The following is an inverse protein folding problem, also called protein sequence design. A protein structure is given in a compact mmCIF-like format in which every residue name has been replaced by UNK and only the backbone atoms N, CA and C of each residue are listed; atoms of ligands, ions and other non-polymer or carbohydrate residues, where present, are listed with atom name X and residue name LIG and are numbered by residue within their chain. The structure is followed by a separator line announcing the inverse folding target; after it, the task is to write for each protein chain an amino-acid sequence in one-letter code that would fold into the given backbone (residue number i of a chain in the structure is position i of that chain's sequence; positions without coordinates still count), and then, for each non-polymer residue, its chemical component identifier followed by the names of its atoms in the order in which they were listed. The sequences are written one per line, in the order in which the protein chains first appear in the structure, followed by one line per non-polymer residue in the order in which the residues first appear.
data_IF_820859106787
#
_entry.id   IF_820859106787
#
_cell.length_a   1.000
_cell.length_b   1.000
_cell.length_c   1.000
_cell.angle_alpha   90.00
_cell.angle_beta   90.00
_cell.angle_gamma   90.00
#
_symmetry.space_group_name_H-M   'P 1'
#
loop_
_entity.id
_entity.type
_entity.pdbx_description
1 polymer ?
#
# COMPACT_ATOMS: atom_id res chain seq x y z
N UNK A 1 -22.84 2.49 -2.31
CA UNK A 1 -23.00 3.03 -1.08
C UNK A 1 -21.41 2.57 -0.48
N UNK A 2 -20.69 3.68 -0.21
CA UNK A 2 -19.06 3.20 0.20
C UNK A 2 -19.70 3.46 1.91
N UNK A 3 -19.18 2.80 3.08
CA UNK A 3 -19.72 2.89 4.20
C UNK A 3 -17.56 3.08 4.99
N UNK A 4 -17.97 4.17 5.38
CA UNK A 4 -16.61 4.39 6.04
C UNK A 4 -16.87 4.68 7.60
N UNK A 5 -16.08 3.46 8.73
CA UNK A 5 -15.41 4.00 9.62
C UNK A 5 -14.53 4.56 10.32
N UNK A 6 -14.33 5.81 10.59
CA UNK A 6 -13.01 6.48 10.63
C UNK A 6 -12.90 6.69 12.44
N UNK A 7 -13.72 5.48 13.58
CA UNK A 7 -13.01 5.84 14.97
C UNK A 7 -14.06 6.90 15.51
N UNK A 8 -12.74 7.49 16.32
CA UNK A 8 -13.04 8.85 16.98
C UNK A 8 -14.04 9.75 15.87
N UNK A 9 -13.24 9.89 14.94
CA UNK A 9 -13.51 10.71 13.99
C UNK A 9 -15.01 10.19 13.05
N UNK A 10 -15.53 9.40 13.36
CA UNK A 10 -17.18 8.82 12.97
C UNK A 10 -17.38 8.15 11.98
N UNK A 11 -18.37 7.93 11.70
CA UNK A 11 -19.08 6.96 10.38
C UNK A 11 -19.30 7.90 9.51
N UNK A 12 -19.77 7.82 8.22
CA UNK A 12 -19.87 8.50 6.81
C UNK A 12 -20.51 7.62 5.84
N UNK A 13 -21.80 8.02 5.54
CA UNK A 13 -21.76 6.69 4.06
C UNK A 13 -21.69 8.23 2.73
N UNK A 14 -20.91 7.48 1.79
CA UNK A 14 -21.34 8.07 0.14
C UNK A 14 -21.47 7.42 -0.44
N UNK A 15 -22.02 8.21 -1.52
CA UNK A 15 -22.25 7.63 -2.83
C UNK A 15 -21.19 7.89 -3.92
N UNK A 16 -21.06 7.15 -4.68
CA UNK A 16 -20.09 6.91 -5.69
C UNK A 16 -20.56 7.48 -6.94
N UNK A 17 -20.33 8.66 -7.83
CA UNK A 17 -21.00 9.04 -8.66
C UNK A 17 -20.78 8.50 -10.05
N UNK A 18 -21.18 8.89 -11.62
CA UNK A 18 -20.06 8.67 -12.67
C UNK A 18 -18.82 8.94 -12.91
N UNK A 19 -18.82 10.37 -12.21
CA UNK A 19 -17.51 11.06 -12.33
C UNK A 19 -16.53 10.65 -11.63
N UNK A 20 -16.64 9.77 -10.75
CA UNK A 20 -15.72 9.13 -10.10
C UNK A 20 -15.79 10.22 -8.67
N UNK A 21 -16.54 11.47 -8.41
CA UNK A 21 -16.81 12.05 -6.71
C UNK A 21 -17.93 10.98 -6.13
N UNK A 22 -17.74 11.28 -4.88
CA UNK A 22 -18.46 10.94 -3.80
C UNK A 22 -18.99 11.87 -2.72
N UNK A 23 -20.13 11.82 -2.61
CA UNK A 23 -20.98 12.46 -1.74
C UNK A 23 -22.05 12.02 -0.72
N UNK A 24 -22.32 12.48 0.32
CA UNK A 24 -23.31 12.01 1.59
C UNK A 24 -22.79 12.42 2.67
N UNK A 25 -22.61 11.69 3.80
CA UNK A 25 -23.05 12.27 5.15
C UNK A 25 -22.98 11.81 6.26
N UNK A 26 -22.05 12.65 6.93
CA UNK A 26 -21.52 11.92 8.72
C UNK A 26 -23.22 11.26 9.05
N UNK A 27 -22.83 9.90 9.66
CA UNK A 27 -23.82 8.98 10.66
C UNK A 27 -23.77 9.38 12.27
N UNK A 28 -25.21 9.27 12.09
CA UNK A 28 -26.39 9.65 11.47
C UNK A 28 -26.55 10.37 10.63
N UNK A 29 -27.17 10.40 9.58
CA UNK A 29 -27.57 11.90 8.96
C UNK A 29 -28.40 12.85 9.45
N UNK A 30 -28.24 13.75 9.80
CA UNK A 30 -29.18 15.37 10.41
C UNK A 30 -29.54 16.41 9.10
N UNK A 31 -30.46 15.91 8.64
CA UNK A 31 -30.95 17.00 7.72
C UNK A 31 -31.33 17.85 8.20
N UNK A 32 -30.86 18.72 9.12
CA UNK A 32 -31.10 19.84 10.16
C UNK A 32 -29.61 20.72 9.95
N UNK A 33 -28.36 19.80 9.68
CA UNK A 33 -26.90 20.51 9.52
C UNK A 33 -26.53 20.56 8.52
N UNK A 34 -26.71 21.87 8.12
CA UNK A 34 -25.52 22.23 6.95
C UNK A 34 -24.39 21.77 6.66
N UNK A 35 -23.56 21.36 8.05
CA UNK A 35 -22.38 21.18 7.66
C UNK A 35 -22.26 19.18 7.92
N UNK A 36 -23.11 18.58 8.12
CA UNK A 36 -23.00 17.26 8.42
C UNK A 36 -22.69 16.43 6.72
N UNK A 37 -22.56 16.95 5.73
CA UNK A 37 -22.13 16.70 4.88
C UNK A 37 -20.68 16.21 4.49
N UNK A 38 -20.17 15.08 3.81
CA UNK A 38 -19.31 14.34 3.46
C UNK A 38 -18.94 14.40 1.70
N UNK A 39 -17.34 14.80 1.42
CA UNK A 39 -17.05 14.89 0.15
C UNK A 39 -15.66 14.52 -0.18
N UNK A 40 -15.55 13.49 -1.33
CA UNK A 40 -14.47 13.35 -2.12
C UNK A 40 -14.32 13.52 -3.20
N UNK A 41 -12.98 13.71 -4.20
CA UNK A 41 -12.95 14.28 -5.56
C UNK A 41 -12.24 13.09 -5.75
N UNK A 42 -12.04 12.60 -7.15
CA UNK A 42 -10.97 12.16 -7.61
C UNK A 42 -10.00 12.50 -7.94
N UNK A 43 -8.62 12.41 -7.48
CA UNK A 43 -7.54 13.11 -7.87
C UNK A 43 -6.66 12.48 -8.98
N UNK A 44 -6.74 11.07 -9.18
CA UNK A 44 -6.13 10.38 -10.58
C UNK A 44 -6.38 9.19 -10.30
N UNK A 45 -6.01 8.59 -11.26
CA UNK A 45 -6.11 6.73 -11.33
C UNK A 45 -4.99 6.33 -10.57
N UNK A 46 -4.76 5.29 -10.08
CA UNK A 46 -3.72 4.73 -9.95
C UNK A 46 -2.72 4.46 -10.75
N UNK A 47 -1.29 4.54 -10.76
CA UNK A 47 -0.14 4.02 -12.10
C UNK A 47 -0.27 2.39 -12.14
N UNK A 48 0.48 2.07 -13.22
CA UNK A 48 0.27 0.72 -13.49
C UNK A 48 1.45 0.08 -12.54
N UNK A 49 2.57 0.70 -11.77
CA UNK A 49 3.40 0.80 -11.19
C UNK A 49 2.67 0.16 -9.16
N UNK A 50 1.59 1.45 -9.04
CA UNK A 50 1.18 1.16 -8.19
C UNK A 50 0.02 -0.06 -7.89
N UNK A 51 -0.45 -0.24 -8.90
CA UNK A 51 -1.45 -1.40 -8.58
C UNK A 51 -0.80 -2.87 -9.27
N UNK A 52 0.65 -3.11 -9.95
CA UNK A 52 1.55 -3.97 -9.37
C UNK A 52 1.67 -4.38 -8.18
N UNK A 53 2.05 -3.22 -7.32
CA UNK A 53 2.51 -3.60 -5.48
C UNK A 53 0.94 -3.86 -5.27
N UNK A 54 0.09 -3.35 -5.84
CA UNK A 54 -1.40 -3.58 -4.78
C UNK A 54 -2.11 -4.55 -5.31
N UNK A 55 -1.77 -4.79 -6.04
CA UNK A 55 -2.41 -6.39 -6.62
C UNK A 55 -3.76 -6.21 -6.62
N UNK A 56 -4.67 -6.75 -6.31
CA UNK A 56 -6.08 -6.85 -6.25
C UNK A 56 -7.06 -6.19 -5.19
N UNK A 57 -5.90 -5.59 -4.06
CA UNK A 57 -6.31 -4.86 -2.92
C UNK A 57 -6.06 -5.25 -1.52
N UNK A 58 -5.41 -6.56 -1.68
CA UNK A 58 -4.81 -7.10 -0.13
C UNK A 58 -3.05 -7.06 -0.25
N UNK A 59 -2.74 -6.53 -1.32
CA UNK A 59 -1.26 -6.45 -1.77
C UNK A 59 -0.43 -7.85 -1.97
N UNK A 60 0.97 -7.46 -2.37
CA UNK A 60 1.44 -8.35 -3.44
C UNK A 60 2.86 -9.00 -2.77
N UNK A 61 3.11 -10.47 -2.96
CA UNK A 61 4.25 -11.11 -2.25
C UNK A 61 5.39 -11.56 -4.11
N UNK A 62 6.17 -11.29 -3.96
CA UNK A 62 7.16 -11.04 -4.62
C UNK A 62 8.71 -12.14 -4.14
N UNK A 63 9.39 -12.96 -4.98
CA UNK A 63 10.75 -13.35 -4.45
C UNK A 63 11.97 -12.36 -5.10
N UNK A 64 12.43 -11.54 -3.31
CA UNK A 64 12.98 -10.77 -3.60
C UNK A 64 14.55 -10.98 -2.98
N UNK A 65 15.52 -10.82 -4.40
CA UNK A 65 17.14 -11.10 -4.26
C UNK A 65 18.15 -10.11 -3.79
N UNK A 66 18.88 -10.30 -3.93
CA UNK A 66 19.93 -9.59 -3.26
C UNK A 66 21.33 -10.93 -3.52
N UNK A 67 22.62 -9.75 -3.31
CA UNK A 67 24.09 -10.34 -3.46
C UNK A 67 23.86 -12.11 -2.27
N UNK A 68 23.31 -12.11 -1.16
CA UNK A 68 23.22 -13.15 -0.34
C UNK A 68 22.21 -14.10 -0.70
N UNK A 69 21.61 -13.85 -1.85
CA UNK A 69 20.61 -15.02 -1.93
C UNK A 69 19.50 -14.63 -2.38
N UNK A 70 17.94 -15.25 -2.40
CA UNK A 70 16.43 -14.92 -2.47
C UNK A 70 15.36 -15.34 -1.22
N UNK A 71 14.28 -14.38 -1.11
CA UNK A 71 13.42 -14.88 -0.45
C UNK A 71 12.05 -14.14 -0.19
N UNK A 72 10.97 -14.59 -0.04
CA UNK A 72 10.11 -14.09 -0.34
C UNK A 72 9.51 -12.81 0.52
N UNK A 73 8.85 -11.81 0.34
CA UNK A 73 8.81 -10.41 0.73
C UNK A 73 7.13 -9.99 0.06
N UNK A 74 6.68 -9.44 1.20
CA UNK A 74 5.14 -9.12 1.10
C UNK A 74 4.87 -7.13 1.10
N UNK A 75 4.25 -6.96 0.40
CA UNK A 75 3.78 -5.23 0.37
C UNK A 75 2.41 -5.63 0.42
N UNK A 76 2.12 -5.61 1.50
CA UNK A 76 0.49 -5.47 2.02
C UNK A 76 0.02 -4.31 2.00
N UNK A 77 -1.61 -4.09 1.82
CA UNK A 77 -2.21 -3.26 1.17
C UNK A 77 -3.45 -2.75 2.15
N UNK A 78 -3.15 -3.09 3.28
CA UNK A 78 -3.55 -2.83 4.54
C UNK A 78 -4.24 -1.35 5.23
N UNK A 79 -3.68 -0.42 4.78
CA UNK A 79 -4.08 0.80 4.90
C UNK A 79 -3.25 1.62 5.59
N UNK A 80 -1.84 0.71 6.51
CA UNK A 80 -0.95 1.25 7.05
C UNK A 80 0.14 0.77 6.17
N UNK A 81 0.65 0.09 4.80
CA UNK A 81 1.50 -0.24 3.98
C UNK A 81 2.57 -1.51 4.47
N UNK A 82 2.09 -2.19 5.29
CA UNK A 82 3.35 -2.84 5.46
C UNK A 82 4.02 -3.62 4.60
N UNK A 83 5.32 -3.26 5.43
CA UNK A 83 6.41 -4.20 4.25
C UNK A 83 6.88 -5.64 5.22
N UNK A 84 6.54 -7.02 4.64
CA UNK A 84 6.68 -7.86 5.47
C UNK A 84 8.05 -8.89 4.90
N UNK A 85 9.01 -9.55 5.52
CA UNK A 85 9.45 -10.89 5.18
C UNK A 85 10.06 -11.38 6.59
N UNK A 86 9.40 -12.84 6.95
CA UNK A 86 9.91 -13.61 7.21
C UNK A 86 11.23 -13.83 7.97
N UNK A 87 12.37 -13.90 6.96
CA UNK A 87 13.43 -14.14 6.76
C UNK A 87 14.14 -13.13 7.79
N UNK A 88 13.84 -11.82 7.83
CA UNK A 88 14.15 -10.72 8.41
C UNK A 88 13.07 -10.01 8.67
N UNK A 89 12.34 -9.74 9.91
CA UNK A 89 11.32 -9.36 10.46
C UNK A 89 11.80 -8.36 10.97
N UNK A 90 10.93 -7.31 10.65
CA UNK A 90 11.06 -5.78 11.17
C UNK A 90 9.78 -4.95 11.12
N UNK A 91 9.20 -4.42 11.90
CA UNK A 91 8.24 -3.36 11.88
C UNK A 91 9.12 -2.46 10.40
N UNK A 92 7.99 -2.49 9.40
CA UNK A 92 8.33 -1.91 7.96
C UNK A 92 7.59 -1.71 7.30
N UNK A 93 7.67 -0.60 6.02
CA UNK A 93 6.34 -0.11 5.40
C UNK A 93 7.12 -0.23 4.28
N UNK A 94 6.22 0.22 3.17
CA UNK A 94 6.50 0.61 1.95
C UNK A 94 5.68 2.02 1.38
N UNK A 95 6.24 2.55 -0.09
CA UNK A 95 5.73 3.70 -0.12
C UNK A 95 5.87 3.55 -1.66
N UNK A 96 4.45 4.23 -2.51
CA UNK A 96 4.88 5.29 -4.08
C UNK A 96 5.13 6.21 -3.83
N UNK A 97 6.32 7.13 -4.41
CA UNK A 97 6.81 8.35 -4.64
C UNK A 97 7.43 8.78 -6.09
N UNK A 98 6.55 9.64 -6.83
CA UNK A 98 7.29 9.59 -7.98
C UNK A 98 7.85 8.59 -8.89
N UNK A 99 6.28 7.51 -8.93
CA UNK A 99 7.10 6.57 -10.00
C UNK A 99 8.00 5.11 -9.26
N UNK A 100 8.33 5.66 -8.13
CA UNK A 100 9.35 4.76 -7.22
C UNK A 100 8.95 3.96 -5.84
N UNK A 101 8.83 2.81 -5.76
CA UNK A 101 9.11 2.22 -4.46
C UNK A 101 9.60 2.48 -3.99
N UNK A 102 9.17 3.02 -2.36
CA UNK A 102 10.47 3.02 -0.92
C UNK A 102 10.00 1.92 -0.08
N UNK A 103 11.06 1.27 0.25
CA UNK A 103 10.74 0.75 2.19
C UNK A 103 11.64 0.78 2.54
N UNK A 104 10.98 1.36 3.56
CA UNK A 104 11.59 1.31 5.09
C UNK A 104 11.18 0.17 5.91
N UNK A 105 12.77 -0.63 5.97
CA UNK A 105 12.39 -1.67 6.58
C UNK A 105 13.22 -2.06 7.91
N UNK A 106 13.42 -0.65 8.85
CA UNK A 106 13.77 -0.92 10.20
C UNK A 106 14.98 -0.48 10.59
N UNK A 107 16.00 -1.78 11.15
CA UNK A 107 17.17 -2.07 11.41
C UNK A 107 18.20 -2.70 9.99
N UNK A 108 17.32 -2.84 8.83
CA UNK A 108 17.89 -3.34 7.68
C UNK A 108 17.82 -2.49 6.83
N UNK A 109 17.56 -1.13 6.96
CA UNK A 109 18.11 0.05 6.30
C UNK A 109 16.56 0.60 5.51
N UNK A 110 17.11 1.42 4.27
CA UNK A 110 15.96 2.32 3.67
C UNK A 110 16.53 1.93 2.10
N UNK A 111 15.56 1.64 0.99
CA UNK A 111 15.48 0.96 -0.20
C UNK A 111 14.51 2.28 -1.30
N UNK A 112 15.32 1.82 -2.33
CA UNK A 112 14.48 2.61 -3.39
C UNK A 112 14.44 1.60 -4.76
N UNK A 113 13.64 1.58 -5.03
CA UNK A 113 13.43 0.38 -6.45
C UNK A 113 12.44 1.35 -7.45
N UNK A 114 12.71 0.86 -8.76
CA UNK A 114 12.13 1.28 -9.74
C UNK A 114 11.16 -0.41 -10.17
N UNK A 115 9.50 -0.13 -10.16
CA UNK A 115 8.86 -1.26 -10.99
C UNK A 115 8.76 -1.16 -12.33
N UNK A 116 8.85 -2.40 -12.72
CA UNK A 116 8.61 -2.74 -13.96
C UNK A 116 6.94 -3.49 -14.22
N UNK A 117 6.23 -2.36 -14.38
CA UNK A 117 4.76 -3.00 -13.97
C UNK A 117 4.24 -4.01 -15.37
N UNK A 118 4.62 -3.95 -16.35
CA UNK A 118 4.85 -4.97 -17.46
C UNK A 118 5.20 -6.34 -17.38
N UNK A 119 6.30 -6.96 -16.64
CA UNK A 119 7.50 -7.57 -16.62
C UNK A 119 6.74 -8.24 -15.29
N UNK A 120 6.12 -7.03 -14.20
CA UNK A 120 6.08 -7.45 -12.78
C UNK A 120 7.24 -8.06 -12.29
N UNK A 121 8.22 -7.38 -12.43
CA UNK A 121 10.03 -6.88 -12.00
C UNK A 121 9.94 -5.83 -11.05
N UNK A 122 11.07 -5.58 -10.47
CA UNK A 122 11.25 -4.43 -9.87
C UNK A 122 13.32 -4.59 -9.63
N UNK A 123 13.87 -3.27 -9.59
CA UNK A 123 15.23 -3.48 -9.56
C UNK A 123 15.74 -2.10 -8.60
N UNK A 124 16.93 -2.12 -7.71
CA UNK A 124 16.87 -0.82 -6.98
C UNK A 124 18.44 -1.19 -5.91
N UNK A 125 18.21 -0.29 -4.80
CA UNK A 125 19.53 -0.81 -3.44
C UNK A 125 18.89 -0.10 -2.72
N UNK A 126 19.74 0.75 -1.79
CA UNK A 126 20.06 1.57 -0.73
C UNK A 126 19.77 2.93 -1.09
N UNK A 127 19.20 3.32 -0.23
CA UNK A 127 18.57 5.01 -0.60
C UNK A 127 20.34 5.54 -0.43
N UNK A 128 20.85 6.14 -1.62
CA UNK A 128 21.94 6.99 -1.42
C UNK A 128 22.90 5.78 -1.54
N UNK A 129 23.04 4.46 -1.75
CA UNK A 129 23.76 3.49 -2.07
C UNK A 129 24.64 2.95 -3.68
N UNK A 130 25.52 2.33 -3.73
CA UNK A 130 25.92 2.09 -5.16
C UNK A 130 25.60 0.80 -5.57
N UNK A 131 24.37 0.49 -6.41
CA UNK A 131 23.41 -0.50 -6.55
C UNK A 131 24.81 -1.70 -7.96
N UNK A 132 25.58 -0.98 -8.14
CA UNK A 132 26.33 -2.03 -8.91
C UNK A 132 27.20 -3.23 -7.22
N UNK A 133 27.67 -2.78 -6.39
CA UNK A 133 27.79 -3.57 -5.52
C UNK A 133 26.22 -3.88 -4.69
N UNK A 134 25.78 -3.31 -4.52
CA UNK A 134 24.41 -3.37 -4.16
C UNK A 134 23.16 -3.33 -3.62
N UNK A 135 22.50 -4.22 -4.50
CA UNK A 135 21.31 -4.32 -5.18
C UNK A 135 20.47 -4.91 -5.32
N UNK A 136 18.98 -4.82 -5.27
CA UNK A 136 17.84 -5.43 -4.75
C UNK A 136 16.72 -5.51 -6.22
N UNK A 137 16.38 -6.82 -6.50
CA UNK A 137 15.44 -7.11 -7.33
C UNK A 137 14.45 -8.12 -6.66
N UNK A 138 13.19 -7.73 -7.53
CA UNK A 138 12.27 -8.41 -7.25
C UNK A 138 11.30 -9.11 -8.57
N UNK A 139 10.96 -10.20 -8.07
CA UNK A 139 9.84 -10.96 -9.32
C UNK A 139 8.80 -11.18 -8.62
N UNK A 140 7.41 -10.91 -9.30
CA UNK A 140 6.19 -10.92 -8.48
C UNK A 140 6.10 -12.45 -8.64
N UNK A 141 5.32 -12.84 -7.53
CA UNK A 141 4.64 -14.40 -6.91
C UNK A 141 3.55 -14.58 -7.34
N UNK A 142 2.45 -13.38 -6.92
CA UNK A 142 1.27 -13.69 -6.85
C UNK A 142 0.67 -12.38 -6.02
N UNK A 143 -0.71 -12.42 -6.46
CA UNK A 143 -1.02 -11.32 -5.39
C UNK A 143 -2.16 -12.19 -3.85
N UNK A 144 -2.13 -11.37 -3.01
CA UNK A 144 -2.23 -11.74 -1.70
C UNK A 144 -4.13 -11.89 -1.72
N UNK A 145 -4.81 -12.77 -1.41
CA UNK A 145 -5.72 -12.62 -1.12
C UNK A 145 -6.19 -12.03 0.17
N UNK A 146 -7.30 -11.24 0.44
CA UNK A 146 -7.92 -10.55 1.21
C UNK A 146 -8.81 -11.87 1.81
N UNK A 147 -8.35 -12.16 2.83
CA UNK A 147 -8.25 -13.40 4.13
C UNK A 147 -8.06 -12.00 4.54
N UNK A 148 -9.47 -11.73 5.18
CA UNK A 148 -10.13 -10.46 6.21
C UNK A 148 -9.60 -11.48 7.66
N UNK A 149 -8.35 -11.65 8.12
CA UNK A 149 -8.25 -11.87 9.48
C UNK A 149 -7.55 -10.04 9.55
N UNK A 150 -8.35 -9.18 10.48
CA UNK A 150 -7.73 -8.17 10.99
C UNK A 150 -6.49 -8.74 11.50
N UNK A 151 -5.33 -8.48 11.23
CA UNK A 151 -4.29 -8.72 12.07
C UNK A 151 -4.15 -7.66 13.48
N UNK A 152 -4.71 -8.21 14.68
CA UNK A 152 -4.60 -7.48 15.47
C UNK A 152 -3.35 -6.46 15.71
N UNK A 153 -3.62 -5.18 15.24
CA UNK A 153 -2.55 -4.13 16.14
C UNK A 153 -2.36 -4.43 17.42
N UNK A 154 -1.59 -4.89 17.67
CA UNK A 154 -0.98 -4.58 19.38
C UNK A 154 -1.10 -3.17 19.82
N UNK A 155 -1.97 -3.16 20.55
CA UNK A 155 -1.89 -1.63 20.64
C UNK A 155 -0.64 -1.13 21.82
N UNK A 156 0.13 -0.41 21.13
CA UNK A 156 0.98 0.10 21.96
C UNK A 156 0.62 1.95 22.67
#
# INVERSE_FOLDING_TARGET
VVSIDWGKFGKYELVVAEDKSMEGNAMPKKPDDENNWRKATFKRALSEEELAIIGDGAGTEWDFAWTGGSFPVQFKADGYNHFKCEDFPAHAHWSMKDGKLFINWGEFGNFELTVNAAERTMEGGPVGGDWTTDWRKGKHVRNMLDNKVVEACEHH
#
